data_IF_327960827296
#
_entry.id   IF_327960827296
#
_cell.length_a   1.000
_cell.length_b   1.000
_cell.length_c   1.000
_cell.angle_alpha   90.00
_cell.angle_beta   90.00
_cell.angle_gamma   90.00
#
_symmetry.space_group_name_H-M   'P 1'
#
loop_
_entity.id
_entity.type
_entity.pdbx_description
1 polymer ?
#
# COMPACT_ATOMS: atom_id res chain seq x y z
N UNK A 1 9.72 12.60 -2.31
CA UNK A 1 9.39 14.06 -2.54
C UNK A 1 10.78 14.55 -3.27
N UNK A 2 11.67 14.74 -3.25
CA UNK A 2 12.97 15.17 -3.28
C UNK A 2 13.21 14.94 -4.58
N UNK A 3 13.21 13.42 -4.99
CA UNK A 3 13.11 13.03 -6.39
C UNK A 3 12.82 13.73 -7.42
N UNK A 4 11.30 13.76 -7.28
CA UNK A 4 10.27 13.80 -7.50
C UNK A 4 10.43 15.95 -8.18
N UNK A 5 10.32 16.31 -7.12
CA UNK A 5 10.72 17.82 -7.61
C UNK A 5 11.97 18.39 -8.09
N UNK A 6 13.16 17.50 -8.21
CA UNK A 6 14.37 17.28 -8.95
C UNK A 6 14.13 16.96 -10.50
N UNK A 7 13.19 15.88 -10.78
CA UNK A 7 12.88 15.52 -12.17
C UNK A 7 11.54 16.69 -12.84
N UNK A 8 10.99 17.47 -11.99
CA UNK A 8 10.43 18.50 -12.69
C UNK A 8 10.92 19.78 -12.80
N UNK A 9 12.37 20.04 -11.70
CA UNK A 9 13.17 21.08 -12.02
C UNK A 9 13.58 20.71 -13.57
N UNK A 10 14.50 19.46 -13.79
CA UNK A 10 15.23 18.76 -14.88
C UNK A 10 14.34 18.95 -16.37
N UNK A 11 13.20 19.37 -16.38
CA UNK A 11 11.91 19.28 -17.21
C UNK A 11 10.96 18.38 -17.74
N UNK A 12 11.66 17.29 -16.49
CA UNK A 12 10.33 16.00 -17.21
C UNK A 12 9.08 16.14 -16.46
N UNK A 13 8.13 15.89 -17.27
CA UNK A 13 6.75 15.52 -16.67
C UNK A 13 6.74 14.19 -15.87
N UNK A 14 6.46 14.69 -14.47
CA UNK A 14 6.20 13.34 -13.00
C UNK A 14 4.92 13.24 -12.94
N UNK A 15 4.62 11.86 -13.27
CA UNK A 15 3.32 10.94 -12.45
C UNK A 15 3.96 10.34 -10.95
N UNK A 16 3.42 10.71 -10.02
CA UNK A 16 4.10 10.17 -9.01
C UNK A 16 2.84 8.98 -8.14
N UNK A 17 3.47 8.08 -8.28
CA UNK A 17 2.14 6.64 -7.67
C UNK A 17 2.55 6.44 -6.31
N UNK A 18 1.78 6.40 -5.39
CA UNK A 18 2.42 5.92 -4.03
C UNK A 18 1.43 5.38 -3.30
N UNK A 19 1.15 3.09 -3.28
CA UNK A 19 0.21 2.81 -2.56
C UNK A 19 0.02 3.28 -1.24
N UNK A 20 -1.00 3.25 -0.85
CA UNK A 20 -1.61 3.03 0.39
C UNK A 20 -1.26 1.63 0.89
N UNK A 21 -0.84 0.95 1.56
CA UNK A 21 -0.73 -0.17 2.20
C UNK A 21 -2.19 -0.62 3.38
N UNK A 22 -3.46 -0.36 3.49
CA UNK A 22 -4.27 -0.33 3.92
C UNK A 22 -4.87 -1.86 4.21
N UNK A 23 -4.41 -2.79 4.08
CA UNK A 23 -4.49 -4.03 4.66
C UNK A 23 -2.88 -5.02 4.83
N UNK A 24 -2.70 -5.56 5.80
CA UNK A 24 -1.72 -6.15 5.98
C UNK A 24 -1.56 -6.99 8.29
N UNK A 25 -0.64 -7.56 7.89
CA UNK A 25 -0.66 -8.27 9.48
C UNK A 25 -0.71 -7.70 10.50
N UNK A 26 -0.07 -6.27 10.50
CA UNK A 26 0.51 -5.99 11.69
C UNK A 26 -0.88 -4.57 11.28
N UNK A 27 -1.77 -4.43 10.68
CA UNK A 27 -3.16 -3.54 10.90
C UNK A 27 -3.83 -4.56 12.02
N UNK A 28 -4.20 -5.46 11.01
CA UNK A 28 -5.36 -6.63 11.71
C UNK A 28 -4.67 -6.92 13.44
N UNK A 29 -3.29 -7.31 13.51
CA UNK A 29 -2.78 -7.51 14.82
C UNK A 29 -3.49 -5.97 15.58
N UNK A 30 -3.22 -5.00 15.40
CA UNK A 30 -3.42 -3.72 15.67
C UNK A 30 -4.74 -3.48 16.32
N UNK A 31 -5.63 -3.74 15.04
CA UNK A 31 -7.08 -3.92 15.22
C UNK A 31 -7.32 -4.55 16.31
N UNK A 32 -6.62 -6.10 16.75
CA UNK A 32 -7.49 -7.00 17.51
C UNK A 32 -6.91 -5.91 18.93
N UNK A 33 -5.79 -5.34 19.33
CA UNK A 33 -5.33 -5.03 20.23
C UNK A 33 -6.48 -3.95 21.21
N UNK A 34 -6.56 -3.14 19.96
CA UNK A 34 -6.78 -1.81 20.09
C UNK A 34 -8.70 -1.83 20.06
N UNK A 35 -9.17 -3.01 19.66
CA UNK A 35 -10.50 -3.53 19.71
C UNK A 35 -11.88 -2.59 19.02
N UNK A 36 -10.73 -2.73 17.80
CA UNK A 36 -11.50 -1.71 16.55
C UNK A 36 -11.32 -1.99 15.45
N UNK A 37 -12.19 -2.18 14.66
CA UNK A 37 -12.41 -2.63 13.29
C UNK A 37 -10.92 -2.19 12.40
N UNK A 38 -10.47 -2.88 11.67
CA UNK A 38 -9.18 -2.86 11.22
C UNK A 38 -9.22 -1.64 9.92
N UNK A 39 -10.36 -1.97 9.15
CA UNK A 39 -10.41 -0.36 8.24
C UNK A 39 -10.50 0.94 9.03
N UNK A 40 -11.18 1.09 10.53
CA UNK A 40 -11.09 2.28 11.19
C UNK A 40 -9.16 2.46 11.64
N UNK A 41 -8.62 1.38 11.83
CA UNK A 41 -7.19 1.48 12.36
C UNK A 41 -6.62 2.03 10.82
N UNK A 42 -6.56 1.31 9.27
CA UNK A 42 -6.19 2.01 8.78
C UNK A 42 -6.18 3.34 8.50
N UNK A 43 -7.09 3.75 8.13
CA UNK A 43 -7.64 5.20 7.76
C UNK A 43 -7.38 6.05 9.08
N UNK A 44 -6.90 5.45 10.26
CA UNK A 44 -6.74 6.52 11.48
C UNK A 44 -4.85 6.81 10.90
N UNK A 45 -4.52 5.82 10.77
CA UNK A 45 -3.11 6.07 10.12
C UNK A 45 -2.86 6.50 9.13
N UNK A 46 -3.71 6.48 8.05
CA UNK A 46 -3.48 6.77 6.91
C UNK A 46 -3.61 8.50 7.08
N UNK A 47 -4.64 9.23 7.68
CA UNK A 47 -4.35 10.45 7.97
C UNK A 47 -3.50 10.82 8.60
N UNK A 48 -3.14 10.21 9.71
CA UNK A 48 -1.84 10.65 10.37
C UNK A 48 -0.85 10.46 9.77
N UNK A 49 -0.42 9.68 8.71
CA UNK A 49 0.26 10.19 7.90
C UNK A 49 0.55 11.25 6.94
N UNK A 50 -0.57 11.49 6.29
CA UNK A 50 -1.20 12.24 5.22
C UNK A 50 -1.09 13.64 5.60
N UNK A 51 -1.56 14.19 7.12
CA UNK A 51 -1.29 15.24 7.84
C UNK A 51 0.43 15.61 7.83
N UNK A 52 1.39 14.54 8.60
CA UNK A 52 2.73 14.71 8.92
C UNK A 52 3.68 14.87 7.56
N UNK A 53 2.81 14.21 6.36
CA UNK A 53 3.82 14.82 4.63
C UNK A 53 3.15 16.05 4.51
N UNK A 54 2.06 16.63 4.88
CA UNK A 54 1.61 18.25 4.66
C UNK A 54 2.27 18.91 5.09
N UNK A 55 2.44 18.56 6.75
CA UNK A 55 3.23 19.52 7.35
C UNK A 55 4.40 19.88 7.44
N UNK A 56 5.15 18.41 6.52
CA UNK A 56 6.67 18.72 6.06
C UNK A 56 6.49 19.57 4.52
N UNK A 57 5.70 20.40 3.61
CA UNK A 57 5.33 20.67 2.51
C UNK A 57 5.33 19.75 1.48
N UNK A 58 5.65 18.48 1.70
CA UNK A 58 5.78 17.59 0.54
C UNK A 58 4.52 17.19 -0.45
N UNK A 59 4.81 17.65 -1.56
CA UNK A 59 4.23 17.80 -2.82
C UNK A 59 3.02 15.89 -2.36
N UNK A 60 1.81 16.40 -2.56
CA UNK A 60 1.18 14.98 -2.64
C UNK A 60 1.24 14.10 -3.74
N UNK A 61 0.85 12.91 -3.86
CA UNK A 61 1.15 12.23 -4.91
C UNK A 61 0.23 12.13 -6.25
N UNK A 62 0.51 12.19 -7.60
CA UNK A 62 -0.55 12.20 -8.31
C UNK A 62 -1.70 11.13 -8.64
N UNK A 63 -0.89 9.81 -8.10
CA UNK A 63 -2.11 8.57 -7.88
C UNK A 63 -1.91 8.16 -6.33
N UNK A 64 -2.70 7.43 -5.70
CA UNK A 64 -2.78 7.21 -4.60
C UNK A 64 -3.46 5.79 -4.53
N UNK A 65 -3.05 4.87 -4.78
CA UNK A 65 -4.32 3.52 -4.88
C UNK A 65 -3.76 2.94 -3.39
N UNK A 66 -5.27 2.39 -3.23
CA UNK A 66 -4.90 1.45 -2.03
C UNK A 66 -5.24 -0.25 -2.37
N UNK A 67 -4.16 -0.88 -1.42
CA UNK A 67 -4.22 -2.39 -1.62
C UNK A 67 -5.16 -3.04 -1.29
N UNK A 68 -6.46 -2.89 -0.76
CA UNK A 68 -8.04 -3.36 -0.99
C UNK A 68 -8.49 -3.07 -2.10
N UNK A 69 -8.51 -1.88 -2.91
CA UNK A 69 -9.07 -1.66 -4.15
C UNK A 69 -8.53 -2.16 -5.28
N UNK A 70 -7.23 -3.01 -5.11
CA UNK A 70 -6.64 -3.78 -5.84
C UNK A 70 -5.93 -5.39 -6.30
N UNK A 71 -7.45 -5.84 -5.17
CA UNK A 71 -6.85 -7.30 -4.86
C UNK A 71 -7.30 -8.45 -6.10
N UNK A 72 -8.12 -7.96 -7.04
CA UNK A 72 -8.90 -8.57 -8.28
C UNK A 72 -7.65 -8.77 -9.11
N UNK A 73 -7.40 -7.22 -9.32
CA UNK A 73 -5.66 -7.14 -10.21
C UNK A 73 -4.48 -8.47 -9.54
N UNK A 74 -4.37 -8.18 -8.36
CA UNK A 74 -3.73 -9.17 -7.81
C UNK A 74 -3.68 -10.72 -8.01
N UNK A 75 -4.70 -10.73 -7.61
CA UNK A 75 -5.28 -12.22 -8.37
C UNK A 75 -4.99 -12.98 -9.55
N UNK A 76 -5.14 -12.13 -10.52
CA UNK A 76 -4.76 -11.88 -11.84
C UNK A 76 -3.28 -12.27 -12.00
N UNK A 77 -2.77 -11.28 -11.69
CA UNK A 77 -1.39 -11.47 -11.27
C UNK A 77 -0.78 -12.58 -10.69
N UNK A 78 -1.29 -12.81 -9.65
CA UNK A 78 -0.11 -13.92 -9.52
C UNK A 78 -1.04 -15.59 -10.05
N UNK A 79 -2.04 -15.47 -10.74
CA UNK A 79 -2.40 -16.67 -11.92
C UNK A 79 -1.88 -16.28 -12.53
N UNK A 80 -1.57 -15.47 -13.45
CA UNK A 80 -0.32 -15.17 -14.71
C UNK A 80 0.96 -15.64 -14.35
N UNK A 81 1.37 -15.83 -13.12
CA UNK A 81 3.09 -15.55 -12.55
C UNK A 81 3.11 -17.56 -12.88
N UNK A 82 1.93 -18.66 -11.77
CA UNK A 82 1.81 -19.46 -12.02
C UNK A 82 2.02 -19.89 -13.28
N UNK A 83 0.62 -19.62 -14.41
CA UNK A 83 1.05 -20.23 -15.82
C UNK A 83 1.60 -20.10 -16.42
N UNK A 84 3.02 -19.03 -15.66
CA UNK A 84 4.43 -18.98 -16.50
C UNK A 84 5.48 -19.68 -15.78
N UNK A 85 5.47 -20.29 -14.07
CA UNK A 85 6.40 -20.88 -13.56
C UNK A 85 7.06 -20.16 -12.98
N UNK A 86 6.30 -19.10 -12.82
CA UNK A 86 7.39 -17.54 -11.01
C UNK A 86 6.99 -18.22 -10.23
N UNK A 87 5.66 -18.70 -10.07
CA UNK A 87 5.04 -18.94 -8.33
C UNK A 87 4.44 -20.01 -8.80
N UNK A 88 4.42 -20.65 -7.33
CA UNK A 88 3.50 -21.75 -7.36
C UNK A 88 2.80 -21.71 -6.32
N UNK A 89 1.34 -22.56 -6.04
CA UNK A 89 0.74 -22.49 -4.70
C UNK A 89 1.55 -23.10 -3.70
N UNK A 90 1.62 -22.53 -2.08
CA UNK A 90 2.10 -23.33 -1.12
C UNK A 90 0.74 -24.08 -0.88
N UNK A 91 0.85 -24.96 -0.08
CA UNK A 91 0.12 -25.68 0.85
C UNK A 91 0.21 -25.10 2.45
N UNK A 92 -0.28 -23.60 2.47
CA UNK A 92 -0.37 -22.65 3.36
C UNK A 92 0.36 -23.52 4.96
N UNK A 93 1.74 -23.68 5.04
CA UNK A 93 1.72 -24.00 6.68
C UNK A 93 0.94 -23.42 7.27
N UNK A 94 -0.05 -23.67 7.73
CA UNK A 94 -0.58 -22.99 9.29
C UNK A 94 0.09 -23.26 9.95
N UNK A 95 0.78 -22.04 9.96
CA UNK A 95 2.01 -21.52 11.19
C UNK A 95 0.76 -20.82 12.68
N UNK A 96 0.14 -22.25 13.00
CA UNK A 96 -0.58 -21.96 14.23
C UNK A 96 -0.21 -21.61 15.33
N UNK A 97 0.04 -20.56 15.79
CA UNK A 97 0.27 -20.46 17.02
C UNK A 97 0.75 -18.98 17.29
#
# INVERSE_FOLDING_TARGET
DVLGRWLRHSGYQVILCRNVTDIDDKILHRAVHEERAWWAVAQHYKRAFQAAYDALGCIPPTIEPRATGHVPQMIELMQTLIERGHAYASDGARSGQ
#
